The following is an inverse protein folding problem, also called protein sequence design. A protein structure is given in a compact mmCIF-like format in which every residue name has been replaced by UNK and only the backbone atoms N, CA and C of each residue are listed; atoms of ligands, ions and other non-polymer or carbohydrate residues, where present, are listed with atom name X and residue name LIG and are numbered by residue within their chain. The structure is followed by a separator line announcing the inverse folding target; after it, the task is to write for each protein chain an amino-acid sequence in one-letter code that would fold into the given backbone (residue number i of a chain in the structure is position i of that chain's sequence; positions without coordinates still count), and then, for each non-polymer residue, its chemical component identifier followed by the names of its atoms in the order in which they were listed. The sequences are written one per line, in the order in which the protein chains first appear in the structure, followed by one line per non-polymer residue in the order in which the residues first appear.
data_IF_510864668254
#
_entry.id   IF_510864668254
#
_cell.length_a   1.000
_cell.length_b   1.000
_cell.length_c   1.000
_cell.angle_alpha   90.00
_cell.angle_beta   90.00
_cell.angle_gamma   90.00
#
_symmetry.space_group_name_H-M   'P 1'
#
loop_
_entity.id
_entity.type
_entity.pdbx_description
1 polymer ?
#
# COMPACT_ATOMS: atom_id res chain seq x y z
N UNK A 1 17.18 1.88 11.61
CA UNK A 1 17.46 1.82 10.31
C UNK A 1 16.85 2.65 9.91
N UNK A 2 16.70 2.79 8.82
CA UNK A 2 16.08 3.89 7.70
C UNK A 2 15.13 3.21 7.13
N UNK A 3 14.30 3.96 6.82
CA UNK A 3 13.19 4.13 6.40
C UNK A 3 13.04 3.71 5.24
N UNK A 4 12.31 2.13 5.01
CA UNK A 4 11.86 1.96 3.60
C UNK A 4 10.82 2.33 2.89
N UNK A 5 10.95 2.72 1.49
CA UNK A 5 9.70 2.83 0.75
C UNK A 5 8.97 1.96 0.28
N UNK A 6 7.67 1.58 0.41
CA UNK A 6 6.89 1.03 -0.02
C UNK A 6 6.18 1.37 -0.88
N UNK A 7 5.58 0.72 -1.61
CA UNK A 7 4.42 1.19 -2.83
C UNK A 7 2.62 0.71 -1.73
N UNK A 8 2.17 1.50 -1.94
CA UNK A 8 0.65 1.58 -1.93
C UNK A 8 -0.53 1.98 -2.50
N UNK A 9 -1.24 0.98 -2.42
CA UNK A 9 -2.40 1.12 -3.12
C UNK A 9 -3.81 1.68 -2.40
N UNK A 10 -4.37 2.76 -2.96
CA UNK A 10 -5.56 3.17 -2.41
C UNK A 10 -6.67 2.35 -2.92
N UNK A 11 -7.54 2.42 -2.06
CA UNK A 11 -9.11 1.93 -2.75
C UNK A 11 -10.02 2.78 -2.85
N UNK A 12 -11.25 2.53 -3.45
CA UNK A 12 -12.58 2.66 -3.25
C UNK A 12 -13.34 2.39 -2.41
N UNK A 13 -12.93 0.97 -1.93
CA UNK A 13 -13.77 0.08 -0.83
C UNK A 13 -13.13 -0.99 -0.56
N UNK A 14 -13.39 -2.01 0.73
CA UNK A 14 -12.87 -2.80 1.20
C UNK A 14 -12.38 -3.78 0.21
N UNK A 15 -13.74 -3.91 -0.50
CA UNK A 15 -13.65 -5.17 -1.84
C UNK A 15 -13.42 -4.86 -2.78
N UNK A 16 -12.71 -3.73 -3.42
CA UNK A 16 -11.54 -3.82 -4.70
C UNK A 16 -10.14 -3.71 -4.02
N UNK A 17 -9.85 -4.14 -2.74
CA UNK A 17 -8.29 -4.12 -1.98
C UNK A 17 -8.13 -5.53 -2.03
N UNK A 18 -9.41 -6.44 -1.84
CA UNK A 18 -8.76 -7.98 -1.86
C UNK A 18 -9.31 -8.25 -2.79
N UNK A 19 -9.72 -7.70 -4.05
CA UNK A 19 -9.95 -8.51 -5.35
C UNK A 19 -8.14 -8.07 -5.62
N UNK A 20 -7.82 -6.54 -5.25
CA UNK A 20 -6.50 -6.21 -6.05
C UNK A 20 -5.08 -7.32 -5.49
N UNK A 21 -5.95 -7.74 -4.15
CA UNK A 21 -4.53 -8.73 -3.62
C UNK A 21 -4.61 -10.04 -4.04
N UNK A 22 -5.90 -10.52 -4.60
CA UNK A 22 -6.13 -11.89 -5.20
C UNK A 22 -5.70 -11.62 -6.55
N UNK A 23 -5.81 -11.18 -7.26
CA UNK A 23 -4.71 -10.45 -8.83
C UNK A 23 -3.77 -10.53 -8.30
N UNK A 24 -3.17 -9.89 -7.59
CA UNK A 24 -1.49 -9.47 -7.84
C UNK A 24 -0.58 -10.91 -7.10
N UNK A 25 -1.68 -11.47 -6.11
CA UNK A 25 -0.66 -12.65 -5.70
C UNK A 25 -0.83 -14.22 -6.61
N UNK A 26 -1.90 -13.91 -7.35
CA UNK A 26 -2.11 -15.12 -8.75
C UNK A 26 -0.85 -14.88 -10.07
N UNK A 27 -0.37 -13.49 -9.93
CA UNK A 27 0.69 -13.36 -10.64
C UNK A 27 2.12 -13.78 -10.13
N UNK A 28 2.15 -14.05 -8.87
CA UNK A 28 3.20 -13.96 -8.16
C UNK A 28 3.86 -12.95 -7.46
N UNK A 29 2.92 -11.93 -7.27
CA UNK A 29 3.64 -10.83 -6.43
C UNK A 29 3.42 -10.73 -5.16
N UNK A 30 4.24 -10.11 -3.96
CA UNK A 30 4.21 -10.21 -3.09
C UNK A 30 3.42 -9.04 -2.46
N UNK A 31 2.16 -9.14 -1.64
CA UNK A 31 1.54 -7.96 -1.57
C UNK A 31 0.69 -8.57 -0.18
N UNK A 32 0.00 -7.37 0.36
CA UNK A 32 -0.84 -7.52 1.61
C UNK A 32 -1.93 -6.22 2.14
N UNK A 33 -2.74 -6.59 2.72
CA UNK A 33 -3.53 -5.81 3.12
C UNK A 33 -2.80 -5.03 4.33
N UNK A 34 -3.23 -4.01 3.90
CA UNK A 34 -2.82 -2.89 5.20
C UNK A 34 -4.00 -1.96 5.88
N UNK A 35 -3.39 -1.05 6.36
CA UNK A 35 -4.85 -0.01 6.97
C UNK A 35 -3.98 1.11 6.03
N UNK A 36 -5.40 2.01 5.39
CA UNK A 36 -4.82 3.36 4.43
C UNK A 36 -3.95 4.26 5.55
N UNK A 37 -2.83 3.91 4.67
CA UNK A 37 -2.19 5.76 5.67
C UNK A 37 -3.18 6.90 5.12
N UNK A 38 -3.18 7.67 6.13
CA UNK A 38 -3.93 9.22 6.42
C UNK A 38 -2.90 9.90 5.59
N UNK A 39 -2.19 10.21 5.82
CA UNK A 39 -1.59 11.02 5.03
C UNK A 39 -1.30 11.07 3.07
N UNK A 40 -1.82 9.70 2.86
CA UNK A 40 -2.25 9.37 1.33
C UNK A 40 -3.12 9.55 1.39
N UNK A 41 -4.58 9.03 2.29
CA UNK A 41 -5.85 8.99 1.88
C UNK A 41 -6.45 9.24 2.60
N UNK A 42 -6.98 10.17 3.29
CA UNK A 42 -8.11 9.95 4.76
C UNK A 42 -8.97 8.97 5.12
N UNK A 43 -9.30 9.00 3.39
CA UNK A 43 -10.67 8.20 3.20
C UNK A 43 -10.93 6.65 3.18
N UNK A 44 -9.25 6.35 2.96
CA UNK A 44 -9.28 4.86 2.86
C UNK A 44 -8.92 3.74 3.82
N UNK A 45 -10.08 3.29 4.38
CA UNK A 45 -9.95 2.32 5.24
C UNK A 45 -8.67 1.20 5.04
N UNK A 46 -8.87 1.31 3.96
CA UNK A 46 -7.69 -0.63 3.58
C UNK A 46 -6.70 -0.31 2.25
N UNK A 47 -6.24 -0.38 2.56
CA UNK A 47 -4.90 -0.34 1.08
C UNK A 47 -4.28 -1.07 0.67
N UNK A 48 -3.20 -1.66 -0.24
CA UNK A 48 -2.76 -2.58 -0.12
C UNK A 48 -1.17 -2.24 -0.54
N UNK A 49 -0.77 -3.11 -0.04
CA UNK A 49 1.41 -2.85 0.24
C UNK A 49 1.63 -3.77 -0.94
N UNK A 50 2.68 -2.96 -1.86
CA UNK A 50 3.66 -3.91 -2.44
C UNK A 50 5.09 -3.59 -2.75
N UNK A 51 5.67 -4.56 -2.95
CA UNK A 51 7.15 -3.87 -3.49
C UNK A 51 7.38 -2.30 -4.19
N UNK A 52 7.79 -1.44 -3.50
CA UNK A 52 7.80 0.07 -4.78
C UNK A 52 8.42 -0.43 -5.86
N UNK A 53 9.16 -1.55 -6.17
CA UNK A 53 10.46 -1.04 -7.62
C UNK A 53 9.28 -1.99 -8.63
N UNK A 54 7.44 -2.28 -7.57
CA UNK A 54 6.78 -3.06 -8.90
C UNK A 54 5.64 -2.10 -9.69
N UNK A 55 5.90 -0.70 -9.45
CA UNK A 55 4.55 0.02 -9.10
C UNK A 55 4.41 0.21 -10.08
N UNK A 56 5.01 0.23 -11.81
CA UNK A 56 4.27 0.26 -12.48
C UNK A 56 3.60 -1.01 -12.98
N UNK A 57 4.12 -1.96 -13.04
CA UNK A 57 3.23 -3.20 -13.22
C UNK A 57 2.38 -3.44 -12.66
N UNK A 58 2.01 -3.17 -10.96
CA UNK A 58 0.88 -3.64 -10.26
C UNK A 58 -0.41 -2.56 -10.98
N UNK A 59 0.40 -1.14 -11.31
CA UNK A 59 -1.11 -0.20 -11.78
C UNK A 59 -1.12 -1.04 -13.16
N UNK A 60 -0.39 -1.48 -13.88
CA UNK A 60 -0.67 -2.37 -15.46
C UNK A 60 -1.74 -3.24 -15.57
N UNK A 61 -1.20 -3.96 -14.15
CA UNK A 61 -2.12 -5.25 -14.26
C UNK A 61 -3.69 -5.06 -13.14
N UNK A 62 -3.38 -4.05 -12.54
CA UNK A 62 -5.12 -3.55 -12.01
C UNK A 62 -5.71 -3.31 -13.16
N UNK A 63 -5.20 -2.11 -13.85
CA UNK A 63 -5.87 -2.13 -15.10
C UNK A 63 -6.22 -3.09 -16.10
N UNK A 64 -5.39 -3.75 -16.45
CA UNK A 64 -6.19 -4.41 -17.28
C UNK A 64 -6.99 -5.72 -16.91
N UNK A 65 -6.76 -5.97 -15.45
CA UNK A 65 -8.16 -7.03 -14.72
C UNK A 65 -9.18 -6.03 -14.30
N UNK A 66 -9.76 -4.85 -14.67
CA UNK A 66 -10.28 -4.03 -14.37
C UNK A 66 -10.25 -3.74 -13.00
N UNK A 67 -9.57 -4.15 -11.95
CA UNK A 67 -9.87 -3.80 -10.89
C UNK A 67 -10.03 -1.91 -10.13
N UNK A 68 -10.94 -2.08 -9.87
CA UNK A 68 -10.82 -0.62 -9.34
C UNK A 68 -9.87 0.10 -8.53
N UNK A 69 -8.80 0.92 -8.56
CA UNK A 69 -8.38 1.36 -7.84
C UNK A 69 -8.44 2.80 -7.72
N UNK A 70 -8.12 3.68 -6.42
CA UNK A 70 -7.79 5.00 -6.47
C UNK A 70 -6.73 5.54 -6.84
N UNK A 71 -5.47 4.99 -6.38
CA UNK A 71 -4.25 5.64 -6.84
C UNK A 71 -3.22 4.78 -6.62
N UNK A 72 -2.01 4.93 -7.02
CA UNK A 72 -0.56 4.10 -6.56
C UNK A 72 0.12 5.26 -6.00
N UNK A 73 0.91 4.87 -4.84
CA UNK A 73 1.25 5.35 -4.27
C UNK A 73 2.91 4.75 -4.23
N UNK A 74 4.16 5.24 -3.97
CA UNK A 74 4.89 5.39 -3.59
C UNK A 74 5.27 6.20 -1.90
N UNK A 75 5.15 5.61 -0.80
CA UNK A 75 5.19 6.18 0.65
C UNK A 75 5.88 5.03 1.54
N UNK A 76 6.96 6.33 2.38
CA UNK A 76 7.71 5.87 3.21
C UNK A 76 7.23 6.23 4.87
N UNK A 77 7.15 5.18 5.22
CA UNK A 77 6.28 5.49 6.77
C UNK A 77 7.42 5.91 7.69
N UNK A 78 7.42 6.58 8.60
CA UNK A 78 8.31 7.30 9.76
C UNK A 78 7.73 7.43 11.02
N UNK A 79 6.28 6.83 11.66
CA UNK A 79 6.08 6.95 11.98
C UNK A 79 6.65 5.72 13.41
N UNK A 80 6.81 4.79 13.08
CA UNK A 80 7.74 4.36 14.07
C UNK A 80 8.56 4.90 14.88
N UNK A 81 9.83 5.42 13.75
CA UNK A 81 10.83 6.18 14.25
C UNK A 81 10.44 7.11 15.44
N UNK A 82 9.55 7.75 15.01
CA UNK A 82 9.21 9.09 16.08
C UNK A 82 8.97 8.70 17.35
N UNK A 83 7.61 7.46 17.16
CA UNK A 83 7.45 7.00 18.30
C UNK A 83 8.35 6.20 19.37
N UNK A 84 9.38 5.69 18.70
CA UNK A 84 10.89 5.03 19.17
C UNK A 84 11.20 5.81 19.95
N UNK A 85 11.51 6.94 19.68
CA UNK A 85 12.14 7.93 20.19
C UNK A 85 11.29 8.66 21.71
N UNK A 86 10.31 8.70 21.65
CA UNK A 86 9.23 9.21 22.54
C UNK A 86 9.27 8.07 23.20
N UNK A 87 9.13 7.08 23.58
CA UNK A 87 9.11 5.91 24.23
C UNK A 87 10.57 5.96 24.83
N UNK A 88 11.61 5.90 24.33
CA UNK A 88 12.93 5.51 24.87
C UNK A 88 13.56 6.63 26.01
N UNK A 89 13.00 7.90 25.62
CA UNK A 89 13.19 8.61 26.19
C UNK A 89 13.76 9.93 25.79
N UNK A 90 13.23 9.68 25.29
CA UNK A 90 13.85 10.76 25.01
C UNK A 90 14.52 11.18 24.48
#
# INVERSE_FOLDING_TARGET
MEQRQIGVVTFFSSQHAIRAEETLKEKGYEVSLMAGPKEISPNCGVALQFQPQYRDEVEIILKEKDVLFEAVHLYTPKVEKGILKKLLGK
#
